data_IF_653188958761
#
_entry.id   IF_653188958761
#
_cell.length_a   1.000
_cell.length_b   1.000
_cell.length_c   1.000
_cell.angle_alpha   90.00
_cell.angle_beta   90.00
_cell.angle_gamma   90.00
#
_symmetry.space_group_name_H-M   'P 1'
#
loop_
_entity.id
_entity.type
_entity.pdbx_description
1 polymer ?
#
# COMPACT_ATOMS: atom_id res chain seq x y z
N UNK A 1 21.46 5.79 25.72
CA UNK A 1 20.74 4.76 24.75
C UNK A 1 19.18 4.59 25.57
N UNK A 2 18.60 5.36 24.77
CA UNK A 2 17.39 4.93 25.20
C UNK A 2 16.47 3.64 24.97
N UNK A 3 16.93 2.53 25.68
CA UNK A 3 15.96 1.51 25.32
C UNK A 3 14.34 1.57 24.93
N UNK A 4 14.04 1.33 23.70
CA UNK A 4 12.71 1.22 23.62
C UNK A 4 12.23 -0.02 24.44
N UNK A 5 11.58 0.10 25.07
CA UNK A 5 10.54 -1.03 26.06
C UNK A 5 9.61 -1.76 24.60
N UNK A 6 10.24 -3.23 24.80
CA UNK A 6 9.06 -4.15 23.75
C UNK A 6 7.72 -3.80 24.51
N UNK A 7 6.84 -4.29 23.82
CA UNK A 7 5.11 -4.19 24.49
C UNK A 7 5.59 -5.56 24.72
N UNK A 8 4.64 -6.08 26.10
CA UNK A 8 4.34 -7.55 26.02
C UNK A 8 3.57 -8.15 25.71
N UNK A 9 2.36 -7.42 24.84
CA UNK A 9 1.34 -8.01 24.07
C UNK A 9 2.18 -8.45 22.85
N UNK A 10 1.44 -9.85 22.29
CA UNK A 10 1.98 -10.69 21.03
C UNK A 10 1.39 -9.79 20.28
N UNK A 11 0.26 -9.46 20.22
CA UNK A 11 -0.71 -9.13 18.78
C UNK A 11 0.10 -7.59 18.48
N UNK A 12 0.73 -6.63 19.30
CA UNK A 12 1.36 -5.67 19.38
C UNK A 12 2.74 -6.17 18.29
N UNK A 13 3.23 -6.94 19.09
CA UNK A 13 4.75 -7.28 18.27
C UNK A 13 4.18 -8.01 17.14
N UNK A 14 3.30 -8.60 16.42
CA UNK A 14 3.05 -9.01 15.66
C UNK A 14 3.05 -8.13 14.58
N UNK A 15 2.38 -6.93 15.25
CA UNK A 15 2.06 -5.81 14.29
C UNK A 15 3.00 -4.58 14.07
N UNK A 16 3.81 -4.91 14.95
CA UNK A 16 5.32 -3.94 14.74
C UNK A 16 6.42 -4.70 13.57
N UNK A 17 6.52 -6.10 13.31
CA UNK A 17 7.28 -6.75 13.12
C UNK A 17 6.65 -6.74 11.71
N UNK A 18 5.84 -6.85 11.76
CA UNK A 18 4.80 -6.51 9.55
C UNK A 18 4.98 -5.13 9.44
N UNK A 19 4.89 -4.37 10.30
CA UNK A 19 5.21 -2.76 10.10
C UNK A 19 6.71 -2.64 9.75
N UNK A 20 7.51 -3.45 10.23
CA UNK A 20 9.06 -3.34 9.77
C UNK A 20 9.17 -4.08 8.52
N UNK A 21 8.69 -5.60 8.45
CA UNK A 21 9.27 -6.14 7.03
C UNK A 21 8.53 -5.16 6.08
N UNK A 22 7.50 -4.68 5.93
CA UNK A 22 6.79 -3.73 4.84
C UNK A 22 7.18 -2.52 4.62
N UNK A 23 8.24 -1.95 5.81
CA UNK A 23 9.22 -1.02 5.55
C UNK A 23 10.74 -1.17 4.81
N UNK A 24 11.32 -2.71 5.22
CA UNK A 24 12.24 -3.21 4.64
C UNK A 24 11.97 -3.37 3.02
N UNK A 25 11.32 -4.35 2.44
CA UNK A 25 11.01 -4.41 1.53
C UNK A 25 10.82 -3.00 0.64
N UNK A 26 9.99 -2.01 1.11
CA UNK A 26 10.07 -0.70 0.11
C UNK A 26 11.82 -0.19 -0.17
N UNK A 27 12.35 0.24 1.27
CA UNK A 27 13.08 0.75 1.44
C UNK A 27 14.15 -0.22 0.35
N UNK A 28 14.00 -1.80 -0.18
CA UNK A 28 14.75 -2.22 -0.69
C UNK A 28 15.00 -2.13 -2.41
N UNK A 29 13.39 -1.71 -2.75
CA UNK A 29 13.06 -1.08 -4.11
C UNK A 29 13.42 0.51 -4.25
N UNK A 30 13.28 1.42 -3.09
CA UNK A 30 13.61 2.27 -3.39
C UNK A 30 15.01 2.92 -4.18
N UNK A 31 15.87 2.14 -2.55
CA UNK A 31 17.62 2.39 -2.93
C UNK A 31 17.77 1.26 -4.49
N UNK A 32 17.37 0.30 -4.70
CA UNK A 32 17.02 -0.13 -6.48
C UNK A 32 17.10 0.67 -7.10
N UNK A 33 16.22 1.73 -7.25
CA UNK A 33 16.01 2.93 -7.69
C UNK A 33 16.98 3.81 -8.33
N UNK A 34 17.33 4.35 -6.97
CA UNK A 34 18.35 5.25 -7.02
C UNK A 34 19.62 4.70 -7.29
N UNK A 35 20.24 3.79 -6.96
CA UNK A 35 20.95 3.00 -7.77
C UNK A 35 21.17 3.01 -9.35
N UNK A 36 20.02 2.63 -10.05
CA UNK A 36 19.72 2.26 -11.25
C UNK A 36 19.59 3.92 -11.80
N UNK A 37 19.13 5.12 -11.05
CA UNK A 37 19.52 6.66 -11.70
C UNK A 37 20.81 7.03 -11.52
N UNK A 38 21.79 6.68 -10.49
CA UNK A 38 23.40 6.98 -10.59
C UNK A 38 24.03 6.23 -11.50
N UNK A 39 24.13 4.96 -11.55
CA UNK A 39 24.36 4.85 -12.74
C UNK A 39 24.38 4.86 -14.16
N UNK A 40 22.50 5.37 -14.17
CA UNK A 40 22.66 6.32 -15.90
C UNK A 40 22.84 7.26 -16.04
N UNK A 41 23.47 8.08 -14.84
CA UNK A 41 22.89 9.53 -15.13
C UNK A 41 24.25 10.20 -14.63
N UNK A 42 24.43 9.70 -13.23
CA UNK A 42 25.28 10.16 -12.74
C UNK A 42 27.00 10.03 -12.43
N UNK A 43 27.25 8.66 -12.78
CA UNK A 43 28.86 8.10 -12.83
C UNK A 43 29.35 7.57 -14.30
N UNK A 44 30.99 8.51 -14.74
CA UNK A 44 31.07 8.07 -15.47
C UNK A 44 31.49 6.15 -15.61
N UNK A 45 31.79 5.42 -16.40
CA UNK A 45 32.02 3.87 -16.97
C UNK A 45 33.19 3.97 -15.69
N UNK A 46 32.73 2.86 -15.06
CA UNK A 46 33.65 2.30 -13.82
C UNK A 46 33.70 2.85 -12.72
N UNK A 47 32.92 3.91 -12.48
CA UNK A 47 33.52 4.40 -10.99
C UNK A 47 31.85 4.36 -10.18
N UNK A 48 30.61 3.29 -10.71
CA UNK A 48 29.64 3.31 -10.27
C UNK A 48 30.15 2.03 -8.91
N UNK A 49 31.04 0.97 -8.61
CA UNK A 49 31.60 0.07 -7.99
C UNK A 49 32.30 0.91 -6.84
N UNK A 50 32.89 1.76 -6.90
CA UNK A 50 33.85 2.62 -5.76
C UNK A 50 32.56 3.26 -5.05
N UNK A 51 31.91 3.84 -5.98
CA UNK A 51 30.86 4.49 -4.97
C UNK A 51 29.66 3.94 -3.89
N UNK A 52 29.17 2.94 -4.78
CA UNK A 52 28.59 1.99 -3.73
C UNK A 52 29.44 1.35 -2.76
N UNK A 53 30.32 0.69 -2.52
CA UNK A 53 30.93 0.66 -1.81
C UNK A 53 31.55 1.48 -0.47
N UNK A 54 32.00 2.86 -1.19
CA UNK A 54 32.48 3.93 -0.42
C UNK A 54 30.87 3.98 1.09
N UNK A 55 29.24 3.37 0.46
CA UNK A 55 28.71 3.34 1.18
C UNK A 55 28.23 2.16 2.20
N UNK A 56 29.49 1.05 2.47
CA UNK A 56 29.21 -0.18 2.77
C UNK A 56 28.29 -0.97 2.34
N UNK A 57 27.79 -0.85 1.16
CA UNK A 57 27.20 -1.97 0.44
C UNK A 57 28.10 -2.67 -0.22
N UNK A 58 26.86 -4.29 -0.22
CA UNK A 58 27.60 -5.34 -0.92
C UNK A 58 27.24 -5.10 -2.40
N UNK A 59 27.71 -5.91 -3.41
CA UNK A 59 27.74 -6.16 -4.80
C UNK A 59 26.72 -7.03 -5.03
N UNK A 60 26.33 -7.92 -4.40
CA UNK A 60 25.13 -8.88 -4.66
C UNK A 60 23.76 -7.81 -4.10
N UNK A 61 23.53 -7.41 -3.00
CA UNK A 61 23.09 -6.70 -2.61
C UNK A 61 22.32 -5.33 -3.69
N UNK A 62 23.50 -4.69 -4.41
CA UNK A 62 23.06 -4.00 -5.33
C UNK A 62 22.72 -4.28 -6.62
N UNK A 63 23.02 -5.31 -6.80
CA UNK A 63 22.82 -6.07 -8.01
C UNK A 63 21.04 -6.75 -8.13
N UNK A 64 20.64 -6.74 -6.55
CA UNK A 64 19.71 -7.66 -6.61
C UNK A 64 18.36 -6.66 -6.86
N UNK A 65 18.77 -5.33 -5.70
CA UNK A 65 18.17 -4.50 -5.73
C UNK A 65 18.10 -3.35 -7.04
N UNK A 66 18.72 -3.23 -7.92
CA UNK A 66 18.93 -2.69 -9.23
C UNK A 66 18.18 -3.48 -9.90
N UNK A 67 17.91 -4.63 -9.99
CA UNK A 67 17.07 -5.53 -10.47
C UNK A 67 15.55 -5.88 -10.11
N UNK A 68 15.38 -5.58 -9.10
CA UNK A 68 14.38 -5.58 -8.48
C UNK A 68 13.51 -4.30 -8.89
N UNK A 69 14.18 -3.41 -8.39
CA UNK A 69 13.20 -1.73 -9.18
C UNK A 69 13.27 -1.67 -10.48
N UNK A 70 14.11 -2.54 -11.06
CA UNK A 70 13.82 -2.42 -13.01
C UNK A 70 12.83 -2.96 -13.48
N UNK A 71 12.49 -4.27 -12.94
CA UNK A 71 10.81 -5.27 -13.24
C UNK A 71 10.24 -4.75 -12.35
N UNK A 72 10.15 -4.15 -11.33
CA UNK A 72 8.75 -3.47 -10.78
C UNK A 72 8.98 -2.13 -10.69
N UNK A 73 8.04 -1.43 -11.16
CA UNK A 73 8.04 -0.10 -11.81
C UNK A 73 7.21 0.52 -10.44
N UNK A 74 6.53 -0.45 -10.14
CA UNK A 74 5.55 -0.24 -8.96
C UNK A 74 5.67 -0.38 -7.77
N UNK A 75 5.67 -0.21 -6.62
CA UNK A 75 6.04 -0.36 -5.04
C UNK A 75 4.54 -1.32 -4.63
N UNK A 76 3.64 -0.68 -5.01
CA UNK A 76 2.34 -0.66 -4.42
C UNK A 76 1.99 -2.09 -4.51
N UNK A 77 2.41 -3.19 -4.63
CA UNK A 77 2.23 -4.43 -5.49
C UNK A 77 2.88 -5.04 -4.42
N UNK A 78 4.24 -4.93 -3.49
CA UNK A 78 5.07 -5.87 -3.17
C UNK A 78 5.34 -5.93 -1.58
N UNK A 79 4.06 -5.60 -0.62
CA UNK A 79 4.01 -5.96 1.13
C UNK A 79 4.79 -7.39 1.56
N UNK A 80 5.61 -7.19 2.64
CA UNK A 80 6.11 -7.83 3.51
C UNK A 80 7.00 -9.26 2.66
N UNK A 81 7.54 -9.09 1.49
CA UNK A 81 8.68 -9.56 1.17
C UNK A 81 10.07 -9.51 1.08
N UNK A 82 10.70 -10.28 1.47
CA UNK A 82 11.80 -10.31 1.29
C UNK A 82 12.66 -10.28 0.66
N UNK A 83 14.52 -10.02 0.79
CA UNK A 83 15.17 -9.16 -0.23
C UNK A 83 15.64 -10.41 -1.43
N UNK A 84 15.29 -12.07 -0.81
CA UNK A 84 15.44 -12.76 -1.56
C UNK A 84 14.39 -13.02 -2.52
N UNK A 85 12.97 -13.09 -1.96
CA UNK A 85 11.70 -13.46 -2.46
C UNK A 85 11.54 -12.78 -4.16
N UNK A 86 11.74 -10.96 -3.29
CA UNK A 86 11.48 -10.24 -4.29
C UNK A 86 12.70 -10.43 -5.41
N UNK A 87 13.89 -10.45 -5.29
CA UNK A 87 14.82 -10.91 -6.43
C UNK A 87 14.03 -12.43 -7.44
N UNK A 88 14.18 -13.38 -6.45
CA UNK A 88 13.65 -14.69 -7.20
C UNK A 88 12.10 -14.14 -7.93
N UNK A 89 11.48 -13.82 -7.40
CA UNK A 89 10.16 -13.05 -8.37
C UNK A 89 10.85 -12.43 -9.96
N UNK A 90 11.32 -11.40 -9.36
CA UNK A 90 11.80 -10.38 -10.24
C UNK A 90 12.64 -11.37 -11.74
N UNK A 91 13.56 -12.18 -11.50
CA UNK A 91 13.79 -13.41 -12.04
C UNK A 91 13.10 -14.24 -12.92
N UNK A 92 12.00 -14.27 -12.44
CA UNK A 92 10.59 -15.12 -13.60
C UNK A 92 10.43 -14.84 -14.86
N UNK A 93 10.22 -15.76 -15.78
CA UNK A 93 9.19 -15.28 -17.28
C UNK A 93 8.06 -13.70 -16.63
N UNK A 94 7.87 -13.20 -17.78
CA UNK A 94 6.85 -12.32 -17.28
C UNK A 94 5.43 -12.82 -17.23
N UNK A 95 4.96 -13.96 -17.28
CA UNK A 95 3.50 -14.30 -17.05
C UNK A 95 3.66 -15.41 -15.62
N UNK A 96 4.54 -15.69 -14.85
CA UNK A 96 4.80 -16.27 -13.80
C UNK A 96 5.03 -15.42 -12.95
N UNK A 97 5.65 -13.81 -13.25
CA UNK A 97 5.93 -12.66 -12.13
C UNK A 97 4.60 -12.03 -12.21
N UNK A 98 3.54 -12.36 -12.58
CA UNK A 98 2.40 -11.66 -13.09
C UNK A 98 1.52 -12.34 -12.12
N UNK A 99 1.92 -13.59 -12.33
CA UNK A 99 1.14 -14.41 -11.35
C UNK A 99 1.11 -14.28 -10.06
N UNK A 100 2.56 -14.14 -9.73
CA UNK A 100 2.92 -14.51 -8.44
C UNK A 100 2.49 -13.33 -7.57
N UNK A 101 2.46 -11.87 -8.58
CA UNK A 101 2.05 -10.74 -8.02
C UNK A 101 1.07 -10.67 -7.70
N UNK A 102 -0.43 -11.08 -8.64
CA UNK A 102 -1.59 -11.44 -7.99
C UNK A 102 -1.96 -12.22 -6.79
N UNK A 103 -1.22 -13.75 -6.74
CA UNK A 103 -0.86 -14.32 -5.38
C UNK A 103 -0.93 -13.46 -4.25
N UNK A 104 -0.14 -12.37 -4.39
CA UNK A 104 0.68 -12.06 -2.93
C UNK A 104 -0.71 -10.62 -2.82
N UNK A 105 -0.98 -9.73 -4.13
CA UNK A 105 -2.35 -9.10 -4.20
C UNK A 105 -3.33 -10.36 -3.37
N UNK A 106 -4.05 -10.76 -3.26
CA UNK A 106 -5.01 -11.91 -2.98
C UNK A 106 -4.69 -12.29 -1.48
N UNK A 107 -3.40 -11.79 -1.02
CA UNK A 107 -2.72 -11.94 0.20
C UNK A 107 -1.93 -13.50 1.06
N UNK A 108 -1.80 -14.22 -0.61
CA UNK A 108 -0.46 -15.18 -0.43
C UNK A 108 0.41 -14.75 -0.70
N UNK A 109 1.47 -14.51 0.72
CA UNK A 109 3.05 -14.87 0.31
C UNK A 109 3.67 -15.63 0.16
N UNK A 110 4.29 -16.14 -1.20
CA UNK A 110 5.18 -16.95 -1.47
C UNK A 110 6.38 -17.15 -0.91
N UNK A 111 6.66 -18.41 -0.40
CA UNK A 111 7.85 -18.86 0.03
C UNK A 111 9.03 -18.79 -0.75
N UNK A 112 10.45 -18.29 -0.46
CA UNK A 112 11.60 -18.66 -1.12
C UNK A 112 11.84 -19.59 -1.71
N UNK A 113 11.50 -20.80 -1.20
CA UNK A 113 11.48 -22.26 -1.25
C UNK A 113 10.51 -22.56 -2.26
N UNK A 114 9.21 -22.42 -1.93
CA UNK A 114 8.14 -22.26 -3.28
C UNK A 114 8.96 -21.36 -4.79
N UNK A 115 9.68 -20.21 -5.01
CA UNK A 115 10.02 -19.16 -5.56
C UNK A 115 11.54 -20.45 -6.02
N UNK A 116 11.84 -20.67 -5.74
CA UNK A 116 13.34 -21.75 -6.40
C UNK A 116 12.98 -22.85 -6.94
N UNK A 117 11.93 -23.80 -6.21
CA UNK A 117 11.47 -24.81 -7.25
C UNK A 117 11.02 -24.32 -8.29
N UNK A 118 9.82 -23.45 -8.51
CA UNK A 118 9.44 -23.11 -9.56
C UNK A 118 10.24 -22.07 -10.73
N UNK A 119 11.31 -21.51 -10.27
CA UNK A 119 12.66 -21.23 -10.91
C UNK A 119 13.21 -22.40 -11.87
N UNK A 120 13.46 -23.48 -10.80
CA UNK A 120 14.52 -24.88 -11.58
C UNK A 120 13.58 -25.61 -12.29
N UNK A 121 12.03 -26.07 -12.31
CA UNK A 121 11.36 -26.59 -13.14
C UNK A 121 11.45 -25.28 -14.22
N UNK A 122 11.06 -24.38 -14.10
CA UNK A 122 11.03 -23.28 -15.73
C UNK A 122 12.42 -23.68 -16.38
N UNK A 123 13.53 -23.78 -15.77
CA UNK A 123 14.80 -23.79 -15.83
C UNK A 123 14.82 -25.12 -17.04
N UNK A 124 14.57 -26.37 -16.00
CA UNK A 124 14.99 -27.48 -16.65
C UNK A 124 13.93 -27.44 -17.99
N UNK A 125 12.74 -27.09 -18.18
CA UNK A 125 11.96 -27.08 -18.69
C UNK A 125 12.31 -25.97 -20.31
N UNK A 126 12.85 -25.31 -20.23
CA UNK A 126 13.72 -24.24 -21.42
C UNK A 126 15.03 -25.11 -21.85
N UNK A 127 15.76 -26.02 -20.69
CA UNK A 127 16.82 -26.90 -21.12
C UNK A 127 16.45 -27.35 -22.22
N UNK A 128 15.28 -28.80 -22.24
CA UNK A 128 13.94 -29.82 -22.76
C UNK A 128 13.59 -29.27 -24.49
N UNK A 129 13.38 -28.09 -23.83
CA UNK A 129 13.19 -27.20 -25.55
C UNK A 129 14.16 -27.47 -26.41
N UNK A 130 15.11 -26.14 -25.55
CA UNK A 130 16.26 -26.02 -26.21
C UNK A 130 17.15 -27.62 -26.84
N UNK A 131 17.16 -28.72 -26.19
CA UNK A 131 17.57 -29.84 -27.08
C UNK A 131 16.46 -30.37 -27.95
N UNK A 132 15.74 -30.31 -27.69
CA UNK A 132 14.55 -31.00 -28.61
C UNK A 132 14.52 -29.71 -29.97
N UNK A 133 14.39 -28.64 -30.20
CA UNK A 133 14.77 -27.42 -31.46
C UNK A 133 15.93 -28.14 -32.14
N UNK A 134 17.20 -28.10 -31.47
CA UNK A 134 18.87 -29.01 -31.88
C UNK A 134 18.54 -29.80 -32.32
N UNK A 135 17.62 -30.86 -31.94
CA UNK A 135 17.62 -32.33 -32.40
C UNK A 135 16.49 -32.62 -33.72
N UNK A 136 15.66 -31.69 -33.56
CA UNK A 136 14.38 -31.28 -34.84
C UNK A 136 15.39 -30.55 -36.16
N UNK A 137 16.28 -29.98 -36.04
CA UNK A 137 17.27 -29.59 -36.86
C UNK A 137 18.08 -30.22 -37.04
N UNK A 138 19.17 -31.29 -36.54
CA UNK A 138 19.63 -32.35 -37.13
C UNK A 138 19.09 -33.77 -38.04
N UNK A 139 17.56 -33.86 -37.80
CA UNK A 139 16.80 -34.49 -38.37
C UNK A 139 16.50 -34.33 -40.27
N UNK A 140 16.98 -33.51 -40.43
CA UNK A 140 16.67 -32.87 -42.21
C UNK A 140 17.56 -33.63 -42.80
N UNK A 141 17.74 -35.17 -42.82
CA UNK A 141 18.30 -35.61 -43.68
C UNK A 141 17.32 -35.72 -44.81
N UNK A 142 18.13 -35.50 -46.77
CA UNK A 142 17.45 -35.41 -47.48
C UNK A 142 17.55 -37.15 -47.86
N UNK A 143 16.12 -37.47 -48.40
CA UNK A 143 15.94 -38.43 -49.26
C UNK A 143 15.11 -38.00 -50.45
N UNK A 144 15.81 -38.60 -51.37
CA UNK A 144 15.51 -38.14 -52.91
C UNK A 144 14.52 -39.31 -53.12
N UNK A 145 13.36 -39.04 -53.03
CA UNK A 145 12.29 -40.39 -53.36
C UNK A 145 11.92 -39.45 -54.92
N UNK A 146 12.43 -40.38 -55.85
CA UNK A 146 12.10 -40.43 -57.42
C UNK A 146 10.54 -40.78 -57.81
N UNK A 147 9.50 -40.13 -57.70
CA UNK A 147 8.35 -40.47 -57.44
C UNK A 147 7.74 -39.99 -58.77
N UNK A 148 7.06 -40.45 -59.93
CA UNK A 148 6.84 -40.29 -61.29
C UNK A 148 5.41 -39.29 -60.89
N UNK A 149 4.59 -37.97 -60.78
CA UNK A 149 3.60 -37.80 -60.58
C UNK A 149 2.98 -37.65 -62.01
N UNK A 150 2.23 -38.35 -62.27
CA UNK A 150 0.77 -38.21 -63.31
C UNK A 150 0.13 -36.79 -62.64
N UNK A 151 0.39 -35.85 -62.68
CA UNK A 151 -0.16 -34.96 -63.03
C UNK A 151 -1.96 -35.10 -63.01
N UNK A 152 -3.09 -35.35 -62.40
CA UNK A 152 -4.13 -35.16 -62.74
C UNK A 152 -4.64 -33.82 -63.54
N UNK A 153 -5.64 -33.68 -64.56
CA UNK A 153 -5.43 -32.30 -65.68
C UNK A 153 -5.97 -30.85 -64.56
N UNK A 154 -6.77 -31.20 -63.41
CA UNK A 154 -7.14 -30.47 -62.60
C UNK A 154 -6.20 -29.58 -61.07
N UNK A 155 -5.09 -30.31 -61.07
CA UNK A 155 -3.90 -29.97 -60.33
C UNK A 155 -3.90 -28.63 -60.10
N UNK A 156 -3.91 -28.11 -61.30
CA UNK A 156 -3.12 -26.58 -61.73
C UNK A 156 -4.45 -25.35 -60.91
N UNK A 157 -5.56 -25.93 -60.68
CA UNK A 157 -6.66 -25.34 -60.03
C UNK A 157 -6.28 -25.42 -58.46
N UNK A 158 -5.87 -26.83 -58.21
CA UNK A 158 -5.92 -27.05 -56.65
C UNK A 158 -5.15 -25.91 -56.21
N UNK A 159 -4.01 -25.82 -56.80
CA UNK A 159 -2.80 -25.00 -56.41
C UNK A 159 -3.03 -23.67 -56.30
N UNK A 160 -4.06 -23.19 -57.46
CA UNK A 160 -4.36 -21.24 -57.49
C UNK A 160 -5.22 -21.20 -56.30
N UNK A 161 -6.61 -22.56 -56.05
CA UNK A 161 -7.19 -22.13 -54.72
C UNK A 161 -6.08 -22.08 -53.51
N UNK A 162 -5.58 -23.11 -53.39
CA UNK A 162 -4.92 -23.13 -52.34
C UNK A 162 -4.15 -22.04 -52.22
N UNK A 163 -3.21 -21.33 -53.04
CA UNK A 163 -2.50 -20.21 -52.45
C UNK A 163 -3.72 -19.05 -52.44
N UNK A 164 -4.75 -18.82 -53.25
CA UNK A 164 -5.36 -17.60 -52.83
C UNK A 164 -6.45 -18.02 -51.42
N UNK A 165 -6.86 -19.40 -50.93
CA UNK A 165 -7.13 -19.36 -49.09
C UNK A 165 -5.96 -18.82 -48.49
N UNK A 166 -4.55 -19.10 -49.00
CA UNK A 166 -3.17 -19.00 -48.02
C UNK A 166 -3.32 -17.26 -47.75
N UNK A 167 -3.43 -16.80 -48.93
CA UNK A 167 -3.73 -15.54 -49.00
C UNK A 167 -4.93 -14.47 -48.21
N UNK A 168 -5.85 -15.19 -48.13
CA UNK A 168 -6.96 -15.17 -47.88
C UNK A 168 -6.82 -15.25 -46.31
N UNK A 169 -6.86 -16.63 -45.71
CA UNK A 169 -5.94 -16.82 -44.55
C UNK A 169 -4.84 -15.71 -43.81
N UNK A 170 -4.04 -15.14 -44.48
CA UNK A 170 -3.34 -14.42 -43.85
C UNK A 170 -3.58 -12.81 -43.76
N UNK A 171 -4.35 -12.65 -44.55
CA UNK A 171 -5.21 -11.43 -44.48
C UNK A 171 -6.20 -10.99 -43.13
N UNK A 172 -6.72 -11.89 -43.35
CA UNK A 172 -7.83 -12.67 -41.58
C UNK A 172 -7.14 -12.44 -40.43
N UNK A 173 -5.39 -13.09 -40.23
CA UNK A 173 -4.85 -13.12 -39.69
C UNK A 173 -4.09 -12.10 -38.83
N UNK A 174 -3.57 -11.17 -40.09
CA UNK A 174 -3.28 -9.45 -40.25
C UNK A 174 -4.47 -8.57 -39.43
N UNK A 175 -5.87 -9.13 -39.89
CA UNK A 175 -7.03 -8.03 -39.53
C UNK A 175 -7.38 -8.59 -37.83
N UNK A 176 -7.29 -9.62 -37.95
CA UNK A 176 -6.95 -10.46 -36.34
C UNK A 176 -6.26 -9.55 -35.33
N UNK A 177 -4.69 -9.85 -35.79
CA UNK A 177 -4.24 -9.49 -34.57
C UNK A 177 -3.84 -7.45 -34.63
N UNK A 178 -3.93 -7.05 -35.05
CA UNK A 178 -4.71 -5.62 -35.43
C UNK A 178 -6.07 -5.23 -34.43
N UNK A 179 -6.67 -5.86 -34.58
CA UNK A 179 -7.57 -5.78 -33.80
C UNK A 179 -7.69 -6.33 -32.31
N UNK A 180 -7.18 -7.26 -31.96
CA UNK A 180 -6.59 -7.65 -30.80
C UNK A 180 -5.32 -6.75 -30.14
N UNK A 181 -4.58 -5.71 -31.11
CA UNK A 181 -4.29 -4.54 -30.35
C UNK A 181 -5.30 -3.37 -29.97
N UNK A 182 -6.45 -3.57 -31.13
CA UNK A 182 -6.51 -1.95 -30.47
C UNK A 182 -7.68 -2.67 -29.20
N UNK A 183 -8.06 -3.78 -29.27
CA UNK A 183 -8.78 -4.32 -28.09
C UNK A 183 -8.23 -3.74 -26.78
N UNK A 184 -6.44 -4.26 -26.92
CA UNK A 184 -5.92 -4.12 -25.65
C UNK A 184 -4.87 -2.82 -25.70
N UNK A 185 -5.50 -1.79 -26.29
CA UNK A 185 -5.14 0.18 -26.07
C UNK A 185 -6.60 0.21 -25.28
N UNK A 186 -7.28 -0.05 -25.86
CA UNK A 186 -8.93 -0.01 -24.85
C UNK A 186 -8.89 -0.46 -23.51
N UNK A 187 -8.51 -1.28 -23.44
CA UNK A 187 -8.71 -2.25 -22.34
C UNK A 187 -7.92 -1.50 -21.22
N UNK A 188 -6.17 -1.37 -21.70
CA UNK A 188 -5.39 -0.09 -20.61
C UNK A 188 -5.92 1.20 -20.34
N UNK A 189 -6.50 1.74 -21.90
CA UNK A 189 -6.75 2.93 -21.27
C UNK A 189 -8.28 2.83 -19.78
N UNK A 190 -9.25 1.93 -20.20
CA UNK A 190 -10.12 1.69 -18.81
C UNK A 190 -9.95 1.33 -18.07
N UNK A 191 -8.18 0.82 -17.61
CA UNK A 191 -7.62 0.41 -16.29
C UNK A 191 -7.13 1.61 -15.67
N UNK A 192 -6.54 2.41 -16.77
CA UNK A 192 -6.09 3.57 -16.35
C UNK A 192 -7.09 4.92 -15.49
N UNK A 193 -8.49 4.87 -16.81
CA UNK A 193 -9.41 5.76 -16.28
C UNK A 193 -10.23 5.19 -14.76
N UNK A 194 -10.28 3.37 -14.55
CA UNK A 194 -10.24 3.19 -13.04
C UNK A 194 -9.91 3.69 -12.01
N UNK A 195 -8.08 3.48 -12.16
CA UNK A 195 -7.25 4.02 -10.89
C UNK A 195 -7.37 5.41 -10.92
N UNK A 196 -7.64 6.37 -11.80
CA UNK A 196 -7.77 7.96 -11.57
C UNK A 196 -8.80 8.20 -10.96
N UNK A 197 -10.34 7.20 -11.35
CA UNK A 197 -11.65 6.97 -10.35
C UNK A 197 -11.41 6.84 -8.79
N UNK A 198 -10.32 5.76 -8.86
CA UNK A 198 -10.31 5.46 -7.57
C UNK A 198 -9.23 6.39 -6.58
N UNK A 199 -8.63 7.05 -7.42
CA UNK A 199 -7.76 8.55 -6.93
C UNK A 199 -8.71 9.58 -6.34
N UNK A 200 -9.01 9.66 -7.41
CA UNK A 200 -10.62 10.66 -6.90
C UNK A 200 -11.20 10.44 -5.79
N UNK A 201 -12.00 9.08 -5.72
CA UNK A 201 -12.67 8.74 -4.23
C UNK A 201 -11.50 8.93 -2.90
N UNK A 202 -10.23 8.47 -3.19
CA UNK A 202 -9.35 8.52 -2.34
C UNK A 202 -9.43 9.96 -1.53
N UNK A 203 -8.97 10.75 -2.57
CA UNK A 203 -9.08 12.47 -2.19
C UNK A 203 -10.13 13.14 -1.87
N UNK A 204 -11.31 12.78 -2.05
CA UNK A 204 -12.84 12.74 -1.32
C UNK A 204 -12.73 12.75 -0.14
N UNK A 205 -12.48 11.31 0.16
CA UNK A 205 -12.49 10.72 1.48
C UNK A 205 -11.51 11.40 2.40
N UNK A 206 -9.91 11.04 1.76
CA UNK A 206 -9.18 12.40 2.48
C UNK A 206 -9.43 13.63 3.20
N UNK A 207 -10.81 14.49 2.29
CA UNK A 207 -10.92 15.92 2.24
C UNK A 207 -12.15 15.50 3.08
N UNK A 208 -12.65 14.80 3.21
CA UNK A 208 -13.64 14.71 3.98
C UNK A 208 -13.39 14.41 5.72
N UNK A 209 -12.44 13.95 5.48
CA UNK A 209 -11.35 13.82 6.98
C UNK A 209 -10.89 14.60 7.55
N UNK A 210 -9.93 15.30 6.81
CA UNK A 210 -9.06 16.91 6.98
C UNK A 210 -10.48 17.47 7.26
N UNK A 211 -11.94 17.92 6.92
CA UNK A 211 -12.85 18.89 7.60
C UNK A 211 -13.14 17.93 8.86
N UNK A 212 -13.39 16.61 9.04
CA UNK A 212 -14.03 16.32 10.50
C UNK A 212 -12.76 16.73 11.52
N UNK A 213 -11.54 16.45 11.25
CA UNK A 213 -10.75 17.19 12.30
C UNK A 213 -10.25 18.48 12.40
N UNK A 214 -10.89 19.02 11.57
CA UNK A 214 -10.42 20.40 11.38
C UNK A 214 -11.95 20.70 12.68
N UNK A 215 -12.90 20.59 12.01
CA UNK A 215 -14.32 20.53 12.97
C UNK A 215 -14.21 20.16 14.79
N UNK A 216 -13.23 19.44 14.84
CA UNK A 216 -12.87 18.40 16.17
C UNK A 216 -12.34 19.64 16.57
N UNK A 217 -11.01 19.82 16.03
CA UNK A 217 -10.24 21.10 16.75
C UNK A 217 -10.64 22.41 16.64
N UNK A 218 -11.21 22.70 15.96
CA UNK A 218 -12.31 23.67 16.13
C UNK A 218 -12.80 24.14 17.35
N UNK A 219 -14.03 23.02 17.44
CA UNK A 219 -14.72 22.73 18.82
C UNK A 219 -13.81 23.00 20.25
N UNK A 220 -12.72 22.07 20.16
CA UNK A 220 -11.75 21.64 20.95
C UNK A 220 -11.16 23.31 21.00
N UNK A 221 -10.86 24.09 20.55
CA UNK A 221 -10.32 24.93 21.15
C UNK A 221 -11.30 25.71 21.58
N UNK A 222 -12.75 26.18 20.97
CA UNK A 222 -13.32 26.37 21.53
C UNK A 222 -13.82 26.65 23.06
N UNK A 223 -13.99 25.24 22.90
CA UNK A 223 -13.72 24.47 24.31
C UNK A 223 -12.78 24.63 25.52
N UNK A 224 -11.58 24.71 24.79
CA UNK A 224 -11.04 25.24 25.87
C UNK A 224 -10.64 27.12 26.35
N UNK A 225 -11.04 27.70 24.93
CA UNK A 225 -11.50 28.78 24.96
C UNK A 225 -12.44 29.26 26.38
N UNK A 226 -13.51 28.78 26.52
CA UNK A 226 -14.43 28.99 27.31
C UNK A 226 -13.80 28.34 28.74
N UNK A 227 -13.49 27.50 28.80
CA UNK A 227 -12.96 26.95 30.16
C UNK A 227 -11.66 27.57 30.65
N UNK A 228 -10.98 28.59 29.81
CA UNK A 228 -10.24 29.59 30.54
C UNK A 228 -10.86 30.96 30.77
N UNK A 229 -11.48 31.49 30.11
CA UNK A 229 -13.14 32.21 30.50
C UNK A 229 -13.25 32.03 32.00
N UNK A 230 -13.98 30.65 32.09
CA UNK A 230 -14.33 30.28 33.43
C UNK A 230 -13.75 30.55 34.23
N UNK A 231 -12.03 29.99 34.55
CA UNK A 231 -11.54 29.88 34.73
C UNK A 231 -10.77 31.62 35.68
N UNK A 232 -11.05 32.25 34.78
CA UNK A 232 -10.44 33.47 34.82
C UNK A 232 -11.90 34.22 35.63
N UNK A 233 -13.24 33.71 35.63
CA UNK A 233 -14.01 34.46 36.08
C UNK A 233 -14.20 33.57 37.30
N UNK A 234 -13.51 32.78 37.88
CA UNK A 234 -13.63 32.32 39.17
C UNK A 234 -12.36 32.77 39.90
N UNK A 235 -11.29 32.74 39.38
CA UNK A 235 -10.46 33.28 39.75
C UNK A 235 -10.70 34.76 40.52
N UNK A 236 -11.49 35.87 39.63
CA UNK A 236 -11.97 37.26 40.26
C UNK A 236 -12.77 36.85 41.18
N UNK A 237 -13.52 36.15 41.18
CA UNK A 237 -14.92 35.93 42.43
C UNK A 237 -13.90 35.31 43.77
N UNK A 238 -12.86 34.80 43.52
CA UNK A 238 -12.12 34.27 44.81
C UNK A 238 -12.00 35.29 45.95
N UNK A 239 -11.97 36.43 45.51
CA UNK A 239 -12.21 37.59 46.38
C UNK A 239 -13.11 37.63 47.21
N UNK A 240 -14.21 37.01 47.20
CA UNK A 240 -15.64 37.66 47.89
C UNK A 240 -15.39 36.71 49.14
N UNK A 241 -14.61 35.73 49.09
CA UNK A 241 -14.63 35.44 50.38
C UNK A 241 -13.68 36.34 51.38
N UNK A 242 -13.29 36.99 51.25
CA UNK A 242 -12.77 38.67 51.84
C UNK A 242 -13.74 39.65 51.86
N UNK A 243 -14.68 39.49 51.16
CA UNK A 243 -15.58 40.41 51.30
C UNK A 243 -16.34 40.09 52.84
N UNK A 244 -16.14 41.48 53.93
CA UNK A 244 -16.85 41.27 55.30
C UNK A 244 -18.10 41.95 54.62
N UNK A 245 -19.20 41.05 54.70
CA UNK A 245 -20.85 40.92 54.51
C UNK A 245 -21.39 40.54 55.62
N UNK A 246 -20.43 39.88 56.65
CA UNK A 246 -21.47 39.37 57.42
C UNK A 246 -22.24 40.06 58.32
N UNK A 247 -21.86 41.09 58.70
CA UNK A 247 -22.20 42.24 59.23
C UNK A 247 -23.95 42.91 58.49
N UNK A 248 -23.55 42.57 57.30
CA UNK A 248 -24.74 43.68 56.60
C UNK A 248 -25.72 42.57 55.95
N UNK A 249 -25.35 41.46 55.56
CA UNK A 249 -26.14 39.82 54.88
C UNK A 249 -27.12 40.11 55.49
N UNK A 250 -27.11 39.96 56.92
CA UNK A 250 -28.75 39.12 57.61
C UNK A 250 -29.58 40.76 58.06
N UNK A 251 -29.30 41.74 57.47
CA UNK A 251 -29.70 43.21 56.97
C UNK A 251 -29.89 43.55 56.10
N UNK A 252 -30.14 42.85 55.30
CA UNK A 252 -30.43 43.14 53.86
C UNK A 252 -30.39 41.89 52.93
N UNK A 253 -32.07 41.66 52.76
CA UNK A 253 -32.71 40.53 51.90
C UNK A 253 -32.18 40.67 50.63
N UNK A 254 -32.03 41.70 50.17
CA UNK A 254 -31.60 41.67 48.47
C UNK A 254 -30.30 41.15 48.13
N UNK A 255 -29.33 41.70 49.43
CA UNK A 255 -28.00 40.75 49.19
C UNK A 255 -28.25 39.71 49.30
N UNK A 256 -28.54 39.12 50.37
CA UNK A 256 -28.96 37.83 50.84
C UNK A 256 -29.31 36.66 49.81
N UNK A 257 -30.59 37.13 49.17
CA UNK A 257 -31.32 36.50 48.05
C UNK A 257 -29.95 36.08 46.78
N UNK A 258 -29.73 37.36 46.45
CA UNK A 258 -28.09 37.65 45.46
C UNK A 258 -27.54 36.82 45.41
N UNK A 259 -26.55 36.32 46.74
CA UNK A 259 -25.86 35.47 46.98
C UNK A 259 -26.12 34.01 47.13
N UNK A 260 -27.79 33.99 47.53
CA UNK A 260 -28.07 32.36 47.48
C UNK A 260 -28.27 31.88 46.10
N UNK A 261 -28.74 32.98 45.70
CA UNK A 261 -28.78 32.62 43.72
C UNK A 261 -27.62 32.53 42.84
N UNK A 262 -26.45 32.82 43.19
CA UNK A 262 -24.86 32.89 43.49
C UNK A 262 -24.82 31.53 43.28
N UNK A 263 -24.88 31.23 44.86
CA UNK A 263 -24.20 29.88 45.28
C UNK A 263 -25.15 28.51 44.61
N UNK A 264 -26.37 28.86 44.11
CA UNK A 264 -27.48 27.67 43.91
C UNK A 264 -26.54 27.64 42.24
N UNK A 265 -26.42 28.35 41.44
CA UNK A 265 -25.71 28.84 40.16
C UNK A 265 -24.39 27.96 40.03
N UNK A 266 -23.58 28.26 41.26
CA UNK A 266 -22.09 27.95 40.92
C UNK A 266 -22.45 26.16 41.76
N UNK A 267 -23.28 25.88 42.24
CA UNK A 267 -23.46 23.93 42.39
C UNK A 267 -24.06 23.47 41.38
N UNK A 268 -25.07 24.49 40.48
CA UNK A 268 -25.59 23.51 38.97
C UNK A 268 -24.44 23.77 38.37
N UNK A 269 -23.75 24.82 38.14
CA UNK A 269 -22.17 24.87 37.18
C UNK A 269 -21.09 23.54 37.66
N UNK A 270 -20.78 23.79 39.20
CA UNK A 270 -20.16 21.91 39.41
C UNK A 270 -21.05 20.77 39.30
N UNK A 271 -22.23 20.62 39.23
CA UNK A 271 -22.53 19.56 39.27
C UNK A 271 -22.66 19.29 37.39
N UNK A 272 -22.94 20.04 36.58
CA UNK A 272 -22.58 20.05 35.21
C UNK A 272 -21.57 19.36 35.01
N UNK A 273 -20.45 20.20 35.12
CA UNK A 273 -18.63 19.73 35.12
C UNK A 273 -18.59 18.00 35.82
N UNK A 274 -18.98 17.60 37.11
CA UNK A 274 -19.00 16.75 37.35
C UNK A 274 -19.32 15.62 36.41
N UNK A 275 -20.34 15.83 35.95
CA UNK A 275 -21.31 15.09 34.71
C UNK A 275 -20.52 14.93 33.58
N UNK A 276 -19.65 15.89 33.41
CA UNK A 276 -18.90 15.73 32.01
C UNK A 276 -17.96 14.96 32.01
N UNK A 277 -17.28 15.25 33.52
CA UNK A 277 -15.82 14.24 34.05
C UNK A 277 -16.24 12.83 34.50
N UNK A 278 -17.35 12.24 34.11
CA UNK A 278 -18.00 11.16 34.34
C UNK A 278 -18.00 10.93 35.39
N UNK A 279 -18.22 11.81 36.61
CA UNK A 279 -18.18 11.22 37.94
C UNK A 279 -19.58 12.03 38.45
N UNK A 280 -20.65 11.06 38.24
CA UNK A 280 -21.35 10.78 38.69
C UNK A 280 -21.75 10.20 40.38
N UNK A 281 -21.70 10.53 41.18
CA UNK A 281 -21.96 10.40 42.74
C UNK A 281 -23.51 9.67 42.60
N UNK A 282 -23.35 8.33 42.55
CA UNK A 282 -24.43 7.27 43.02
C UNK A 282 -23.88 6.05 42.36
N UNK A 283 -23.25 5.37 43.41
CA UNK A 283 -23.46 3.76 43.70
C UNK A 283 -24.32 4.09 44.94
N UNK A 284 -25.26 3.71 45.09
CA UNK A 284 -26.26 3.68 46.52
C UNK A 284 -25.68 1.97 46.81
N UNK A 285 -25.11 1.08 46.82
CA UNK A 285 -24.87 -0.13 47.94
C UNK A 285 -26.00 0.13 48.69
N UNK A 286 -27.00 -0.51 48.35
CA UNK A 286 -28.13 -0.77 49.42
C UNK A 286 -27.68 -2.23 49.70
N UNK A 287 -26.54 -2.49 50.31
CA UNK A 287 -27.05 -4.13 51.06
C UNK A 287 -26.21 -4.08 52.73
N UNK A 288 -27.42 -4.89 52.78
CA UNK A 288 -27.33 -5.74 54.06
C UNK A 288 -28.12 -3.95 55.68
N UNK A 289 -29.14 -4.74 56.05
CA UNK A 289 -29.40 -4.56 57.30
C UNK A 289 -29.65 -6.03 57.73
N UNK A 290 -29.26 -6.70 58.91
CA UNK A 290 -29.73 -8.20 59.40
C UNK A 290 -30.35 -7.55 60.23
#
# INVERSE_FOLDING_TARGET
MNEIALSNNLSQIELEINHHKQIAGQSIWEIGRRLNHVKEHDLAHGQFMSWYQKMGMNPTFVKKAMKVAKEFPNWATLPNLSDNALYLIATLPADEQVEQLNRIEQGEVPTVAELRHLKGKLSAAKQRIAELEEQSQQVRVKEVIKEVEVLPADYHEAISLNQQLMDSNKAHVDRNAFLEQQLQQVAEQREKAGQLDDIERAIEQGRGYLTEQQKEIASTKETITFLKKGNQFLTSFGGVSYLDIQTVLPKNAQLRMELETFASQLKILYDDVQGLLGQTQDEILEGELL
#
